data_IF_489335792932
#
_entry.id   IF_489335792932
#
_cell.length_a   1.000
_cell.length_b   1.000
_cell.length_c   1.000
_cell.angle_alpha   90.00
_cell.angle_beta   90.00
_cell.angle_gamma   90.00
#
_symmetry.space_group_name_H-M   'P 1'
#
loop_
_entity.id
_entity.type
_entity.pdbx_description
1 polymer ?
#
# COMPACT_ATOMS: atom_id res chain seq x y z
N UNK A 1 -5.20 -38.82 7.75
CA UNK A 1 -3.45 -38.55 7.25
C UNK A 1 -3.11 -38.98 8.62
N UNK A 2 -2.36 -39.84 8.99
CA UNK A 2 -1.40 -40.00 10.27
C UNK A 2 -0.21 -39.76 9.61
N UNK A 3 -0.02 -38.73 10.20
CA UNK A 3 1.42 -37.99 10.08
C UNK A 3 2.05 -38.07 11.81
N UNK A 4 3.42 -37.94 11.76
CA UNK A 4 4.28 -38.39 12.62
C UNK A 4 5.47 -37.40 12.57
N UNK A 5 5.70 -37.00 13.75
CA UNK A 5 6.73 -35.98 14.16
C UNK A 5 7.84 -36.55 14.22
N UNK A 6 9.11 -37.24 13.49
CA UNK A 6 10.25 -37.74 14.17
C UNK A 6 11.48 -36.62 14.46
N UNK A 7 11.72 -36.21 15.77
CA UNK A 7 12.73 -35.66 15.93
C UNK A 7 14.64 -35.50 15.70
N UNK A 8 14.78 -34.66 15.16
CA UNK A 8 15.96 -35.09 14.83
C UNK A 8 17.33 -34.32 15.41
N UNK A 9 16.77 -33.35 16.21
CA UNK A 9 17.82 -32.65 17.07
C UNK A 9 17.84 -30.90 16.74
N UNK A 10 18.48 -30.49 17.38
CA UNK A 10 18.93 -28.59 17.61
C UNK A 10 17.45 -28.06 17.06
N UNK A 11 15.84 -28.77 17.19
CA UNK A 11 15.16 -27.75 16.81
C UNK A 11 14.51 -28.24 15.64
N UNK A 12 15.17 -29.65 14.92
CA UNK A 12 14.58 -30.27 14.02
C UNK A 12 13.46 -30.92 14.22
N UNK A 13 12.69 -31.01 13.31
CA UNK A 13 11.88 -32.36 13.19
C UNK A 13 11.39 -32.90 12.26
N UNK A 14 11.29 -34.54 11.73
CA UNK A 14 10.74 -34.56 10.01
C UNK A 14 9.65 -34.86 10.38
N UNK A 15 8.20 -34.66 9.47
CA UNK A 15 6.87 -35.18 9.31
C UNK A 15 7.02 -36.40 8.29
N UNK A 16 7.17 -37.57 9.16
CA UNK A 16 6.40 -38.74 8.10
C UNK A 16 5.13 -38.77 7.75
N UNK A 17 4.90 -39.25 6.93
CA UNK A 17 3.72 -39.98 6.48
C UNK A 17 3.01 -38.52 5.89
N UNK A 18 3.62 -37.40 5.54
CA UNK A 18 3.00 -36.00 4.44
C UNK A 18 3.08 -36.45 3.37
N UNK A 19 2.47 -35.81 1.88
CA UNK A 19 2.94 -35.89 0.74
C UNK A 19 4.32 -35.45 0.13
N UNK A 20 4.80 -34.81 0.80
CA UNK A 20 6.05 -34.94 0.24
C UNK A 20 6.76 -34.68 1.63
N UNK A 21 8.57 -34.43 1.51
CA UNK A 21 9.27 -34.59 2.38
C UNK A 21 9.78 -33.12 3.14
N UNK A 22 9.39 -33.10 4.14
CA UNK A 22 8.36 -32.21 5.01
C UNK A 22 9.43 -32.23 6.53
N UNK A 23 9.58 -31.08 6.80
CA UNK A 23 10.33 -30.76 8.18
C UNK A 23 10.22 -29.55 8.60
N UNK A 24 9.63 -29.94 9.92
CA UNK A 24 9.53 -28.92 11.02
C UNK A 24 10.96 -28.06 11.60
N UNK A 25 11.05 -26.87 11.61
CA UNK A 25 12.17 -26.04 12.03
C UNK A 25 11.74 -25.16 13.06
N UNK A 26 12.13 -25.19 14.38
CA UNK A 26 11.88 -24.22 15.52
C UNK A 26 12.81 -23.48 15.45
N UNK A 27 12.37 -22.12 14.86
CA UNK A 27 13.06 -20.85 14.73
C UNK A 27 14.21 -20.86 16.03
N UNK A 28 13.30 -20.36 17.08
CA UNK A 28 13.98 -20.56 18.56
C UNK A 28 14.73 -21.19 19.15
N UNK A 29 15.18 -22.46 18.60
CA UNK A 29 15.83 -23.74 19.18
C UNK A 29 16.82 -23.86 18.08
N UNK A 30 16.79 -23.60 16.79
CA UNK A 30 17.83 -23.91 15.33
C UNK A 30 18.98 -22.78 15.89
N UNK A 31 17.95 -21.30 15.81
CA UNK A 31 18.98 -20.80 15.73
C UNK A 31 19.71 -19.92 16.57
N UNK A 32 19.45 -20.78 18.12
CA UNK A 32 20.80 -20.83 19.18
C UNK A 32 21.68 -21.95 19.22
N UNK A 33 21.21 -23.33 18.68
CA UNK A 33 21.91 -24.17 18.44
C UNK A 33 23.05 -24.04 17.26
N UNK A 34 22.94 -23.26 16.25
CA UNK A 34 23.41 -23.32 15.27
C UNK A 34 24.18 -21.55 15.04
N UNK A 35 24.10 -20.75 15.93
CA UNK A 35 24.44 -19.68 16.38
C UNK A 35 24.26 -18.75 14.47
N UNK A 36 23.17 -18.74 14.00
CA UNK A 36 22.01 -18.53 12.70
C UNK A 36 21.21 -17.28 13.19
N UNK A 37 22.27 -15.75 13.20
CA UNK A 37 21.60 -14.70 13.48
C UNK A 37 20.77 -14.54 12.34
N UNK A 38 20.54 -14.38 11.36
CA UNK A 38 20.03 -14.48 10.08
C UNK A 38 18.84 -15.13 10.40
N UNK A 39 18.56 -16.28 10.42
CA UNK A 39 17.41 -17.30 10.85
C UNK A 39 16.49 -16.58 12.34
N UNK A 40 17.50 -16.36 13.34
CA UNK A 40 16.88 -15.55 14.73
C UNK A 40 16.25 -14.55 14.18
N UNK A 41 15.89 -13.41 12.95
CA UNK A 41 15.33 -12.55 12.79
C UNK A 41 13.52 -13.11 12.73
N UNK A 42 13.31 -14.06 12.48
CA UNK A 42 11.81 -15.14 12.72
C UNK A 42 11.69 -15.71 13.97
N UNK A 43 12.68 -15.41 14.75
CA UNK A 43 12.86 -16.06 16.31
C UNK A 43 12.09 -14.58 17.28
N UNK A 44 11.53 -15.23 18.64
CA UNK A 44 11.60 -14.86 19.80
C UNK A 44 13.08 -13.95 20.62
N UNK A 45 13.71 -14.30 20.00
CA UNK A 45 14.54 -13.72 20.45
C UNK A 45 16.08 -12.75 19.84
N UNK A 46 16.53 -11.90 20.17
CA UNK A 46 17.32 -10.72 19.67
C UNK A 46 18.41 -11.15 18.92
N UNK A 47 18.59 -10.30 17.69
CA UNK A 47 19.45 -10.53 16.77
C UNK A 47 20.60 -10.13 17.60
N UNK A 48 21.75 -10.51 17.64
CA UNK A 48 22.66 -10.48 17.81
C UNK A 48 23.80 -9.92 16.93
N UNK A 49 23.94 -10.18 16.01
CA UNK A 49 25.33 -9.76 14.90
C UNK A 49 24.48 -8.18 14.24
N UNK A 50 25.40 -7.50 13.67
CA UNK A 50 25.48 -6.27 13.38
C UNK A 50 24.47 -6.58 11.83
N UNK A 51 25.11 -7.29 10.91
CA UNK A 51 24.95 -7.68 9.43
C UNK A 51 23.48 -8.03 9.56
N UNK A 52 23.09 -9.25 10.14
CA UNK A 52 21.52 -9.31 10.41
C UNK A 52 20.37 -8.33 10.90
N UNK A 53 21.01 -7.61 12.21
CA UNK A 53 20.08 -5.96 12.23
C UNK A 53 20.67 -5.48 11.13
N UNK A 54 20.77 -4.64 10.24
CA UNK A 54 20.76 -4.25 9.30
C UNK A 54 19.87 -4.73 7.82
N UNK A 55 19.30 -6.05 8.11
CA UNK A 55 18.28 -6.27 7.42
C UNK A 55 17.19 -6.44 7.91
N UNK A 56 16.88 -6.19 9.27
CA UNK A 56 15.43 -5.97 9.94
C UNK A 56 15.09 -4.20 10.17
N UNK A 57 16.14 -3.70 9.85
CA UNK A 57 16.02 -2.12 10.09
C UNK A 57 15.07 -1.82 9.23
N UNK A 58 14.38 -1.11 9.74
CA UNK A 58 13.23 -0.70 8.69
C UNK A 58 14.39 0.25 7.71
N UNK A 59 13.78 -0.14 6.51
CA UNK A 59 14.21 0.45 5.23
C UNK A 59 14.06 2.33 5.57
N UNK A 60 15.23 3.47 5.38
CA UNK A 60 15.03 4.87 5.25
C UNK A 60 14.31 5.05 4.50
N UNK A 61 12.76 5.89 4.82
CA UNK A 61 11.87 5.58 3.55
C UNK A 61 11.92 5.96 2.25
N UNK A 62 13.26 6.20 1.60
CA UNK A 62 13.66 6.04 0.28
C UNK A 62 14.27 4.46 -0.27
N UNK A 63 14.18 3.41 0.35
CA UNK A 63 14.67 1.82 0.15
C UNK A 63 13.85 1.44 -0.20
N UNK A 64 12.65 1.29 -0.04
CA UNK A 64 11.83 0.62 -0.07
C UNK A 64 11.26 0.65 -1.86
N UNK A 65 11.94 1.68 -2.69
CA UNK A 65 11.52 1.84 -4.36
C UNK A 65 12.71 0.60 -4.86
N UNK A 66 13.44 -0.12 -4.38
CA UNK A 66 14.20 -0.91 -5.58
C UNK A 66 13.74 -2.14 -5.07
N UNK A 67 13.06 -2.81 -4.32
CA UNK A 67 12.54 -4.45 -4.28
C UNK A 67 11.90 -5.06 -4.75
N UNK A 68 10.69 -4.41 -5.23
CA UNK A 68 9.99 -4.59 -6.29
C UNK A 68 9.19 -4.52 -8.16
N UNK A 69 9.74 -4.26 -9.09
CA UNK A 69 8.83 -4.09 -10.30
C UNK A 69 7.24 -5.15 -9.95
N UNK A 70 6.29 -4.33 -10.10
CA UNK A 70 5.44 -4.56 -9.37
C UNK A 70 4.08 -4.31 -8.16
N UNK A 71 5.31 -3.84 -7.70
CA UNK A 71 4.65 -2.94 -6.14
C UNK A 71 3.50 -1.76 -7.13
N UNK A 72 3.40 -0.88 -7.84
CA UNK A 72 2.40 -0.35 -8.64
C UNK A 72 1.31 -0.52 -8.85
N UNK A 73 1.56 -2.16 -9.16
CA UNK A 73 0.01 -2.25 -9.81
C UNK A 73 -0.61 -2.98 -8.94
N UNK A 74 -0.04 -4.10 -7.69
CA UNK A 74 -0.55 -4.58 -6.87
C UNK A 74 -1.55 -3.31 -5.66
N UNK A 75 -0.82 -2.06 -5.77
CA UNK A 75 -1.09 -1.13 -5.29
C UNK A 75 -1.94 -0.27 -5.69
N UNK A 76 -2.01 -0.39 -6.66
CA UNK A 76 -3.12 -0.01 -7.56
C UNK A 76 -4.62 -0.67 -7.61
N UNK A 77 -4.14 -2.13 -7.59
CA UNK A 77 -5.34 -3.51 -7.54
C UNK A 77 -5.92 -3.03 -6.11
N UNK A 78 -5.31 -2.94 -4.87
CA UNK A 78 -5.28 -2.66 -3.35
C UNK A 78 -6.33 -1.62 -3.44
N UNK A 79 -5.81 -0.51 -4.11
CA UNK A 79 -7.05 0.84 -3.66
C UNK A 79 -7.55 0.84 -4.44
N UNK A 80 -7.78 -0.18 -5.87
CA UNK A 80 -9.09 0.04 -6.35
C UNK A 80 -10.36 -0.90 -6.11
N UNK A 81 -10.01 -1.75 -5.15
CA UNK A 81 -10.56 -2.39 -4.48
C UNK A 81 -11.38 -1.82 -3.26
N UNK A 82 -10.81 -1.24 -2.57
CA UNK A 82 -11.30 -0.51 -1.89
C UNK A 82 -12.25 1.16 -1.68
N UNK A 83 -13.83 0.80 -1.04
CA UNK A 83 -14.55 1.94 -1.12
C UNK A 83 -14.06 3.18 -1.02
N UNK A 84 -14.41 4.26 -2.33
CA UNK A 84 -13.57 5.90 -2.34
C UNK A 84 -14.13 6.14 -0.70
N UNK A 85 -15.01 5.99 0.18
CA UNK A 85 -15.42 6.60 1.51
C UNK A 85 -13.52 6.14 2.52
N UNK A 86 -13.44 4.97 2.10
CA UNK A 86 -11.90 4.36 2.80
C UNK A 86 -10.88 5.11 2.33
N UNK A 87 -10.68 5.24 1.03
CA UNK A 87 -9.66 5.93 0.17
C UNK A 87 -9.28 6.98 0.46
N UNK A 88 -10.48 8.03 0.79
CA UNK A 88 -10.43 9.71 1.02
C UNK A 88 -10.96 9.38 2.98
N UNK A 89 -10.16 8.54 3.99
CA UNK A 89 -10.26 8.81 4.80
C UNK A 89 -9.02 9.53 5.64
N UNK A 90 -9.31 10.38 6.49
CA UNK A 90 -9.02 11.14 7.07
C UNK A 90 -7.88 12.14 6.37
N UNK A 91 -8.37 12.13 4.92
CA UNK A 91 -7.56 13.36 4.05
C UNK A 91 -8.88 14.44 4.47
N UNK A 92 -8.62 15.91 4.17
CA UNK A 92 -8.82 17.09 4.30
C UNK A 92 -9.10 17.44 3.11
N UNK A 93 -10.12 18.68 2.59
CA UNK A 93 -10.44 18.61 1.54
C UNK A 93 -9.45 19.58 0.69
N UNK A 94 -8.73 20.08 0.95
CA UNK A 94 -7.48 20.78 0.57
C UNK A 94 -6.32 19.70 -0.04
N UNK A 95 -6.51 18.50 0.93
CA UNK A 95 -5.46 17.34 0.24
C UNK A 95 -6.74 16.40 -0.89
N UNK A 96 -7.35 16.71 -0.49
CA UNK A 96 -8.49 15.65 -1.64
C UNK A 96 -8.43 16.26 -3.10
N UNK A 97 -8.11 18.06 -3.36
CA UNK A 97 -7.99 18.73 -4.47
C UNK A 97 -6.80 18.57 -4.67
N UNK A 98 -5.91 18.48 -4.33
CA UNK A 98 -4.72 18.43 -3.91
C UNK A 98 -3.88 17.89 -5.38
N UNK A 99 -2.74 18.28 -6.59
CA UNK A 99 -2.76 17.94 -7.97
C UNK A 99 -3.99 18.29 -8.72
N UNK A 100 -4.84 18.55 -8.40
CA UNK A 100 -5.89 18.64 -9.59
C UNK A 100 -5.76 20.40 -10.19
N UNK A 101 -5.30 20.37 -11.24
CA UNK A 101 -5.61 22.18 -11.65
C UNK A 101 -6.54 22.88 -11.33
N UNK A 102 -6.47 24.02 -10.82
CA UNK A 102 -7.26 25.37 -10.38
C UNK A 102 -8.72 25.27 -10.93
N UNK A 103 -8.80 25.27 -12.33
CA UNK A 103 -9.93 24.92 -12.83
C UNK A 103 -10.94 23.76 -12.76
N UNK A 104 -10.14 22.60 -12.67
CA UNK A 104 -10.97 21.53 -12.40
C UNK A 104 -11.26 21.77 -10.65
N UNK A 105 -10.93 22.02 -9.77
CA UNK A 105 -11.22 22.04 -8.44
C UNK A 105 -12.71 22.77 -8.44
N UNK A 106 -13.07 23.61 -9.21
CA UNK A 106 -14.13 24.54 -9.28
C UNK A 106 -15.42 23.21 -9.96
N UNK A 107 -15.31 22.21 -10.12
CA UNK A 107 -16.12 20.98 -9.92
C UNK A 107 -16.46 20.67 -8.88
N UNK A 108 -15.64 20.69 -7.79
CA UNK A 108 -15.90 20.73 -6.42
C UNK A 108 -17.36 22.03 -5.79
N UNK A 109 -17.38 22.79 -6.36
CA UNK A 109 -17.93 23.67 -6.07
C UNK A 109 -19.94 23.63 -6.02
N UNK A 110 -20.41 24.35 -5.06
CA UNK A 110 -21.95 23.78 -5.79
C UNK A 110 -22.50 24.64 -6.74
N UNK A 111 -23.83 24.19 -7.23
CA UNK A 111 -24.37 24.77 -8.50
C UNK A 111 -24.76 26.50 -8.21
N UNK A 112 -24.84 26.58 -7.19
CA UNK A 112 -25.18 28.33 -6.63
C UNK A 112 -23.87 28.84 -6.74
N UNK A 113 -22.58 28.27 -6.34
CA UNK A 113 -21.49 29.35 -6.10
C UNK A 113 -21.18 29.51 -7.66
N UNK A 114 -21.58 28.26 -8.03
CA UNK A 114 -20.94 28.29 -10.12
C UNK A 114 -21.80 29.08 -11.13
N UNK A 115 -22.72 29.29 -10.72
CA UNK A 115 -24.25 30.41 -11.19
C UNK A 115 -23.28 31.67 -10.29
N UNK A 116 -22.79 32.26 -9.37
CA UNK A 116 -22.26 33.50 -9.15
C UNK A 116 -21.10 33.80 -10.04
N UNK A 117 -20.32 32.85 -10.61
CA UNK A 117 -19.22 33.77 -11.34
C UNK A 117 -19.77 33.96 -12.66
N UNK A 118 -18.65 34.75 -13.55
CA UNK A 118 -19.30 35.67 -14.35
C UNK A 118 -18.97 34.82 -15.71
N UNK A 119 -19.87 34.97 -16.48
CA UNK A 119 -19.76 34.15 -17.76
C UNK A 119 -18.36 34.26 -18.55
N UNK A 120 -17.71 35.46 -18.79
CA UNK A 120 -16.00 35.45 -18.92
C UNK A 120 -15.17 34.61 -18.41
N UNK A 121 -15.45 34.78 -17.14
CA UNK A 121 -14.69 33.80 -16.61
C UNK A 121 -14.75 32.14 -16.44
N UNK A 122 -16.18 31.76 -16.51
CA UNK A 122 -16.72 30.28 -17.21
C UNK A 122 -15.63 30.01 -18.36
N UNK A 123 -15.90 31.00 -19.20
CA UNK A 123 -15.53 30.70 -21.02
C UNK A 123 -13.95 30.71 -20.84
N UNK A 124 -13.33 31.24 -20.34
CA UNK A 124 -11.60 31.33 -19.97
C UNK A 124 -11.43 29.89 -19.28
N UNK A 125 -12.07 28.49 -18.83
CA UNK A 125 -11.38 27.95 -18.59
C UNK A 125 -11.34 26.67 -19.43
N UNK A 126 -10.59 25.55 -18.92
CA UNK A 126 -10.53 24.56 -20.62
C UNK A 126 -12.17 23.64 -20.73
N UNK A 127 -12.33 23.95 -22.26
CA UNK A 127 -13.20 23.14 -22.87
C UNK A 127 -14.13 22.10 -21.75
N UNK A 128 -13.43 21.04 -21.38
CA UNK A 128 -13.63 20.06 -20.94
C UNK A 128 -14.62 20.77 -19.49
N UNK A 129 -13.96 21.70 -18.62
CA UNK A 129 -14.31 21.99 -17.21
C UNK A 129 -15.46 23.03 -17.73
N UNK A 130 -15.77 23.51 -19.03
CA UNK A 130 -16.71 24.29 -19.22
C UNK A 130 -18.21 23.54 -19.53
N UNK A 131 -18.40 22.24 -20.35
CA UNK A 131 -19.02 21.40 -20.55
C UNK A 131 -19.73 20.80 -19.31
N UNK A 132 -18.55 20.38 -18.41
CA UNK A 132 -18.89 19.88 -17.44
C UNK A 132 -20.10 20.81 -17.04
N UNK A 133 -19.46 22.43 -16.01
CA UNK A 133 -20.23 23.33 -15.82
C UNK A 133 -21.52 23.56 -16.68
N UNK A 134 -21.93 23.51 -18.35
CA UNK A 134 -22.71 23.20 -18.68
C UNK A 134 -24.06 22.56 -18.16
N UNK A 135 -23.69 21.41 -18.12
CA UNK A 135 -24.60 20.28 -18.05
C UNK A 135 -25.35 20.61 -16.20
N UNK A 136 -24.04 20.86 -15.68
CA UNK A 136 -25.12 21.37 -14.33
C UNK A 136 -25.55 22.30 -13.71
N UNK A 137 -25.31 23.62 -14.63
CA UNK A 137 -26.01 24.81 -14.25
C UNK A 137 -26.50 25.29 -15.65
N UNK A 138 -26.31 24.69 -17.13
CA UNK A 138 -27.16 25.16 -18.11
C UNK A 138 -26.32 26.13 -19.10
N UNK A 139 -25.19 26.63 -18.28
CA UNK A 139 -24.19 28.13 -19.33
C UNK A 139 -22.92 27.16 -19.34
N UNK A 140 -22.39 27.14 -20.29
CA UNK A 140 -21.63 27.86 -21.77
C UNK A 140 -22.15 27.92 -22.76
N UNK A 141 -21.81 28.84 -23.75
CA UNK A 141 -21.50 28.94 -25.22
C UNK A 141 -22.39 29.85 -26.34
N UNK A 142 -22.18 30.78 -27.11
CA UNK A 142 -20.90 32.07 -27.18
C UNK A 142 -21.69 33.05 -25.77
#
# INVERSE_FOLDING_TARGET
MDWTLARLGGGYGRIDGAVYTTYLVVTDEVAEAEQDDFLRIFSHRPVLGPEARQWVRPAKEGTMQDVMEGDDEMLQQLLDSLPIERRLAGLTLEERLAGLPPAYQLLALSDEVLRGFPDEYLRSLPAEVQDAIRRRIGRPSP
#
